data_IF_023989192544
#
_entry.id   IF_023989192544
#
_cell.length_a   1.000
_cell.length_b   1.000
_cell.length_c   1.000
_cell.angle_alpha   90.00
_cell.angle_beta   90.00
_cell.angle_gamma   90.00
#
_symmetry.space_group_name_H-M   'P 1'
#
loop_
_entity.id
_entity.type
_entity.pdbx_description
1 polymer ?
#
# COMPACT_ATOMS: atom_id res chain seq x y z
N UNK A 1 -13.95 10.95 -0.67
CA UNK A 1 -15.40 10.77 -1.49
C UNK A 1 -15.96 12.24 -1.29
N UNK A 2 -16.00 13.32 -0.46
CA UNK A 2 -16.54 14.56 -0.64
C UNK A 2 -15.51 15.65 -1.34
N UNK A 3 -14.50 14.80 -1.74
CA UNK A 3 -13.23 16.20 -2.08
C UNK A 3 -13.47 16.14 -3.15
N UNK A 4 -14.42 15.74 -4.08
CA UNK A 4 -14.80 15.85 -5.74
C UNK A 4 -16.49 15.46 -6.16
N UNK A 5 -16.68 16.28 -6.73
CA UNK A 5 -18.12 16.19 -7.82
C UNK A 5 -17.85 15.96 -8.92
N UNK A 6 -18.92 15.81 -9.82
CA UNK A 6 -19.45 15.14 -10.96
C UNK A 6 -18.52 15.72 -11.92
N UNK A 7 -18.75 17.10 -11.86
CA UNK A 7 -17.62 18.14 -12.57
C UNK A 7 -16.39 17.73 -12.70
N UNK A 8 -15.72 17.79 -11.53
CA UNK A 8 -14.26 17.19 -11.17
C UNK A 8 -14.11 16.35 -11.96
N UNK A 9 -14.65 15.22 -11.46
CA UNK A 9 -14.42 13.55 -12.46
C UNK A 9 -14.93 13.56 -13.71
N UNK A 10 -15.59 14.30 -14.04
CA UNK A 10 -15.33 14.48 -15.81
C UNK A 10 -13.75 15.67 -16.32
N UNK A 11 -13.88 16.37 -15.75
CA UNK A 11 -12.39 17.27 -15.83
C UNK A 11 -11.17 16.10 -16.02
N UNK A 12 -10.88 15.35 -14.59
CA UNK A 12 -10.10 14.87 -14.47
C UNK A 12 -9.70 13.30 -16.10
N UNK A 13 -11.42 12.65 -16.32
CA UNK A 13 -11.43 11.88 -17.20
C UNK A 13 -11.15 12.84 -18.89
N UNK A 14 -11.62 13.86 -18.66
CA UNK A 14 -11.09 14.90 -20.18
C UNK A 14 -9.37 14.95 -19.82
N UNK A 15 -8.71 15.15 -19.09
CA UNK A 15 -7.48 15.23 -18.82
C UNK A 15 -6.37 13.85 -18.90
N UNK A 16 -7.29 12.88 -19.73
CA UNK A 16 -6.89 11.41 -19.41
C UNK A 16 -6.85 10.99 -18.67
N UNK A 17 -7.07 11.01 -17.11
CA UNK A 17 -6.84 10.20 -15.89
C UNK A 17 -7.67 8.80 -16.13
N UNK A 18 -7.30 7.61 -16.36
CA UNK A 18 -7.94 6.29 -16.51
C UNK A 18 -7.95 5.43 -15.25
N UNK A 19 -7.22 5.83 -14.06
CA UNK A 19 -7.61 4.75 -12.76
C UNK A 19 -7.94 6.14 -11.41
N UNK A 20 -8.90 5.65 -10.69
CA UNK A 20 -9.44 6.48 -9.26
C UNK A 20 -8.90 5.39 -8.05
N UNK A 21 -8.29 6.17 -6.81
CA UNK A 21 -8.60 5.37 -5.75
C UNK A 21 -9.39 6.40 -5.16
N UNK A 22 -10.36 5.44 -4.48
CA UNK A 22 -11.43 6.15 -3.72
C UNK A 22 -11.31 5.61 -1.92
N UNK A 23 -10.89 6.29 -1.05
CA UNK A 23 -10.95 5.78 0.20
C UNK A 23 -12.30 5.49 0.69
N UNK A 24 -12.64 4.30 0.71
CA UNK A 24 -13.96 4.27 1.61
C UNK A 24 -13.94 3.83 2.94
N UNK A 25 -12.59 2.87 3.36
CA UNK A 25 -11.84 2.16 3.94
C UNK A 25 -12.67 1.45 5.44
N UNK A 26 -14.15 1.84 5.36
CA UNK A 26 -15.46 1.27 6.22
C UNK A 26 -16.94 1.33 5.38
N UNK A 27 -17.75 0.55 5.72
CA UNK A 27 -19.25 0.62 5.03
C UNK A 27 -20.27 1.08 6.53
N UNK A 28 -19.49 0.92 7.84
CA UNK A 28 -20.24 1.41 9.32
C UNK A 28 -20.03 2.97 8.94
N UNK A 29 -20.39 3.70 8.72
CA UNK A 29 -20.58 5.23 9.43
C UNK A 29 -20.14 5.79 10.88
N UNK A 30 -20.66 5.14 11.76
CA UNK A 30 -20.08 4.75 13.03
C UNK A 30 -18.79 4.54 13.53
N UNK A 31 -18.25 4.08 12.79
CA UNK A 31 -16.63 3.48 12.76
C UNK A 31 -15.53 4.68 11.84
N UNK A 32 -16.30 4.99 10.80
CA UNK A 32 -16.10 5.96 10.09
C UNK A 32 -15.63 7.21 10.72
N UNK A 33 -16.61 7.43 11.33
CA UNK A 33 -16.60 9.02 12.65
C UNK A 33 -15.21 8.22 13.51
N UNK A 34 -15.51 7.64 14.06
CA UNK A 34 -14.10 7.31 14.98
C UNK A 34 -13.15 7.67 14.60
N UNK A 35 -12.70 7.29 13.40
CA UNK A 35 -11.55 7.48 12.37
C UNK A 35 -11.52 8.92 12.49
N UNK A 36 -12.85 9.53 12.22
CA UNK A 36 -12.04 11.34 11.76
C UNK A 36 -12.48 11.13 10.57
N UNK A 37 -13.30 10.10 9.60
CA UNK A 37 -13.42 10.49 8.30
C UNK A 37 -14.96 11.46 8.52
N UNK A 38 -15.11 12.40 7.65
CA UNK A 38 -15.36 13.45 7.01
C UNK A 38 -17.30 12.80 6.39
N UNK A 39 -16.99 11.67 5.88
CA UNK A 39 -17.90 11.28 4.37
C UNK A 39 -18.45 9.86 5.44
N UNK A 40 -19.41 9.51 4.99
CA UNK A 40 -20.18 8.44 4.88
C UNK A 40 -20.55 7.30 3.57
N UNK A 41 -20.36 5.95 4.14
CA UNK A 41 -20.71 5.14 2.90
C UNK A 41 -21.86 5.53 2.07
N UNK A 42 -22.68 6.19 2.11
CA UNK A 42 -23.52 6.89 1.19
C UNK A 42 -22.77 7.63 0.27
N UNK A 43 -22.21 8.49 0.80
CA UNK A 43 -21.14 9.75 0.31
C UNK A 43 -20.16 8.68 -0.75
N UNK A 44 -19.64 7.50 -0.31
CA UNK A 44 -18.94 6.94 -1.31
C UNK A 44 -19.11 6.33 -2.80
N UNK A 45 -20.57 5.65 -2.03
CA UNK A 45 -21.46 5.28 -3.39
C UNK A 45 -22.35 5.81 -3.95
N UNK A 46 -22.40 6.90 -3.67
CA UNK A 46 -22.72 8.62 -4.81
C UNK A 46 -21.50 8.90 -5.66
N UNK A 47 -20.50 8.85 -5.19
CA UNK A 47 -19.02 9.37 -5.65
C UNK A 47 -18.57 7.93 -6.81
N UNK A 48 -18.63 7.07 -6.26
CA UNK A 48 -18.31 5.49 -6.82
C UNK A 48 -19.24 5.34 -8.20
N UNK A 49 -20.41 5.52 -8.07
CA UNK A 49 -21.56 5.73 -9.21
C UNK A 49 -21.41 6.55 -9.85
N UNK A 50 -21.07 8.02 -9.96
CA UNK A 50 -20.86 9.17 -10.61
C UNK A 50 -19.36 8.88 -11.40
N UNK A 51 -18.71 8.01 -10.49
CA UNK A 51 -17.03 8.05 -11.74
C UNK A 51 -17.52 6.67 -12.60
N UNK A 52 -18.14 5.86 -12.08
CA UNK A 52 -18.85 4.27 -13.24
C UNK A 52 -19.81 5.36 -14.33
N UNK A 53 -20.29 6.11 -13.76
CA UNK A 53 -21.20 6.84 -15.19
C UNK A 53 -20.08 7.98 -15.91
N UNK A 54 -19.36 8.22 -15.05
CA UNK A 54 -18.71 9.37 -16.05
C UNK A 54 -17.38 7.81 -17.45
N UNK A 55 -17.38 7.13 -16.87
CA UNK A 55 -16.80 6.11 -17.80
C UNK A 55 -15.13 5.47 -17.18
N UNK A 56 -15.11 5.93 -15.93
CA UNK A 56 -13.75 5.19 -15.64
C UNK A 56 -14.19 3.69 -15.28
N UNK A 57 -13.47 3.15 -15.65
CA UNK A 57 -13.96 1.65 -15.86
C UNK A 57 -12.83 0.88 -14.88
N UNK A 58 -11.78 1.47 -14.28
CA UNK A 58 -10.35 1.38 -13.40
C UNK A 58 -10.26 2.02 -11.86
N UNK A 59 -11.11 1.63 -11.24
CA UNK A 59 -11.72 1.87 -9.35
C UNK A 59 -10.87 1.44 -8.93
N UNK A 60 -10.05 1.57 -8.56
CA UNK A 60 -9.67 0.87 -6.53
C UNK A 60 -10.04 1.67 -5.37
N UNK A 61 -10.47 0.60 -4.50
CA UNK A 61 -11.41 0.89 -3.34
C UNK A 61 -10.20 0.55 -2.18
N UNK A 62 -10.22 1.65 -1.14
CA UNK A 62 -8.92 1.14 -0.07
C UNK A 62 -10.22 0.72 0.81
N UNK A 63 -9.61 0.03 1.85
CA UNK A 63 -10.61 -0.74 3.13
C UNK A 63 -9.43 -0.68 3.90
N UNK A 64 -10.23 -0.54 5.47
CA UNK A 64 -9.00 -0.16 6.56
C UNK A 64 -9.90 -1.59 7.39
N UNK A 65 -9.17 -1.93 8.15
CA UNK A 65 -9.33 -3.25 9.07
C UNK A 65 -8.29 -3.09 10.64
N UNK A 66 -9.03 -3.35 11.34
CA UNK A 66 -8.68 -3.04 13.01
C UNK A 66 -8.69 -1.91 13.10
N UNK A 67 -9.65 -1.21 12.60
CA UNK A 67 -10.72 -0.30 13.13
C UNK A 67 -10.68 0.03 14.77
N UNK A 68 -11.21 0.79 15.11
CA UNK A 68 -11.30 0.81 16.91
C UNK A 68 -13.13 0.15 16.63
N UNK A 69 -13.32 -0.59 17.56
CA UNK A 69 -14.86 -1.37 17.24
C UNK A 69 -15.43 -1.93 16.37
N UNK A 70 -14.28 -2.20 15.25
CA UNK A 70 -14.59 -3.22 14.29
C UNK A 70 -14.38 -4.32 14.92
N UNK A 71 -15.85 -5.52 14.35
CA UNK A 71 -15.94 -7.09 14.92
C UNK A 71 -15.13 -7.27 13.26
N UNK A 72 -15.09 -8.85 13.42
CA UNK A 72 -14.82 -9.69 11.91
C UNK A 72 -15.89 -9.59 11.19
N UNK A 73 -17.11 -9.52 11.45
CA UNK A 73 -18.00 -9.38 10.81
C UNK A 73 -18.53 -8.75 10.14
N UNK A 74 -18.20 -7.03 10.70
CA UNK A 74 -17.99 -5.44 9.95
C UNK A 74 -17.16 -5.81 8.68
N UNK A 75 -15.97 -6.54 8.73
CA UNK A 75 -14.90 -6.66 7.84
C UNK A 75 -15.41 -7.70 6.85
N UNK A 76 -16.81 -8.77 6.83
CA UNK A 76 -17.01 -9.63 6.16
C UNK A 76 -17.86 -9.18 5.69
N UNK A 77 -18.97 -8.05 6.14
CA UNK A 77 -19.98 -7.23 5.64
C UNK A 77 -19.06 -6.38 4.28
N UNK A 78 -18.28 -5.75 4.84
CA UNK A 78 -17.82 -4.70 3.73
C UNK A 78 -16.98 -4.84 2.69
N UNK A 79 -16.47 -6.10 3.16
CA UNK A 79 -16.13 -7.05 1.95
C UNK A 79 -16.99 -7.84 1.18
N UNK A 80 -18.10 -8.07 1.64
CA UNK A 80 -19.17 -8.35 0.59
C UNK A 80 -19.63 -7.51 -0.24
N UNK A 81 -19.71 -6.14 0.73
CA UNK A 81 -20.70 -4.84 0.20
C UNK A 81 -19.34 -4.49 -1.31
N UNK A 82 -18.37 -4.61 -0.73
CA UNK A 82 -17.26 -4.39 -2.04
C UNK A 82 -17.20 -5.15 -3.49
N UNK A 83 -17.21 -6.06 -2.99
CA UNK A 83 -17.65 -7.58 -3.98
C UNK A 83 -18.58 -7.00 -4.87
N UNK A 84 -19.91 -6.70 -4.32
CA UNK A 84 -21.04 -6.03 -5.08
C UNK A 84 -20.95 -5.11 -6.06
N UNK A 85 -20.33 -4.21 -5.74
CA UNK A 85 -19.42 -2.88 -6.30
C UNK A 85 -18.78 -3.47 -7.83
N UNK A 86 -18.13 -4.30 -7.37
CA UNK A 86 -17.14 -5.05 -8.44
C UNK A 86 -16.22 -4.21 -8.84
N UNK A 87 -15.53 -3.68 -8.30
CA UNK A 87 -14.16 -3.03 -8.52
C UNK A 87 -13.24 -3.33 -9.26
N UNK A 88 -12.39 -2.58 -9.77
CA UNK A 88 -11.31 -3.65 -10.55
C UNK A 88 -9.69 -3.71 -9.45
N UNK A 89 -10.16 -3.14 -8.34
CA UNK A 89 -8.70 -3.28 -7.89
C UNK A 89 -9.14 -2.76 -6.17
N UNK A 90 -8.42 -3.60 -5.52
CA UNK A 90 -9.18 -3.33 -3.72
C UNK A 90 -7.72 -3.53 -3.07
N UNK A 91 -7.22 -2.30 -2.34
CA UNK A 91 -6.30 -2.23 -1.02
C UNK A 91 -7.33 -2.14 0.10
N UNK A 92 -6.31 -3.36 0.71
CA UNK A 92 -6.63 -3.91 1.77
C UNK A 92 -5.47 -3.74 3.11
N UNK A 93 -5.80 -3.04 4.03
CA UNK A 93 -4.75 -2.91 5.03
C UNK A 93 -5.15 -2.21 6.43
N UNK A 94 -3.92 -2.74 7.38
CA UNK A 94 -3.86 -2.41 8.64
C UNK A 94 -4.18 -1.25 8.97
N UNK A 95 -4.72 -0.69 10.57
CA UNK A 95 -4.79 0.36 10.75
C UNK A 95 -3.40 0.79 11.41
N UNK A 96 -2.32 2.05 10.63
CA UNK A 96 -1.40 2.05 11.70
C UNK A 96 -1.78 3.29 12.57
N UNK A 97 -0.93 3.03 13.95
CA UNK A 97 -1.20 4.29 14.69
C UNK A 97 0.04 5.41 14.09
N UNK A 98 -0.57 6.60 13.93
CA UNK A 98 0.81 7.39 13.42
C UNK A 98 1.00 8.74 14.63
N UNK A 99 1.74 8.54 15.67
CA UNK A 99 2.24 9.82 16.30
C UNK A 99 1.68 11.14 15.68
N UNK A 100 1.39 11.97 16.86
CA UNK A 100 0.76 13.25 16.77
C UNK A 100 -0.61 13.27 15.99
N UNK A 101 -1.21 12.10 15.75
CA UNK A 101 -2.65 12.19 15.23
C UNK A 101 -3.58 12.37 16.64
N UNK A 102 -5.05 12.94 16.14
CA UNK A 102 -5.83 12.67 17.36
C UNK A 102 -6.08 11.33 17.90
N UNK A 103 -6.17 10.23 16.74
CA UNK A 103 -6.50 8.64 17.39
C UNK A 103 -5.27 8.06 17.70
N UNK A 104 -4.03 8.51 17.82
CA UNK A 104 -2.93 7.72 18.30
C UNK A 104 -3.09 8.52 20.37
N UNK A 105 -3.63 9.89 20.53
CA UNK A 105 -4.12 10.06 21.72
C UNK A 105 -4.87 9.42 22.28
N UNK A 106 -6.19 9.27 21.93
CA UNK A 106 -7.31 8.48 22.31
C UNK A 106 -6.83 7.09 22.31
N UNK A 107 -6.08 6.16 22.23
CA UNK A 107 -5.72 5.08 22.64
C UNK A 107 -4.58 5.42 23.21
N UNK A 108 -3.70 6.03 23.55
CA UNK A 108 -2.75 6.27 24.21
C UNK A 108 -3.31 6.90 25.47
N UNK A 109 -4.29 7.30 25.82
CA UNK A 109 -4.74 7.70 26.89
C UNK A 109 -6.12 6.42 27.28
N UNK A 110 -5.98 5.54 26.98
CA UNK A 110 -7.17 4.48 26.83
C UNK A 110 -8.52 5.14 26.80
N UNK A 111 -8.87 5.83 25.83
CA UNK A 111 -10.02 6.53 25.58
C UNK A 111 -10.86 5.32 24.62
N UNK A 112 -9.77 4.63 23.47
CA UNK A 112 -10.29 3.88 22.55
C UNK A 112 -9.44 2.77 22.89
N UNK A 113 -9.82 1.39 22.84
CA UNK A 113 -9.10 0.21 22.51
C UNK A 113 -9.36 -0.19 21.45
N UNK A 114 -8.41 -0.76 20.70
CA UNK A 114 -8.17 -1.35 19.35
C UNK A 114 -8.24 -3.21 19.56
N UNK A 115 -8.37 -3.53 18.49
CA UNK A 115 -8.63 -5.36 18.73
C UNK A 115 -7.00 -5.95 18.92
N UNK A 116 -7.15 -7.06 19.40
CA UNK A 116 -5.76 -7.70 19.64
C UNK A 116 -5.48 -7.87 18.11
N UNK A 117 -3.42 -8.20 17.97
CA UNK A 117 -3.41 -8.58 16.49
C UNK A 117 -3.73 -9.81 16.00
N UNK A 118 -3.81 -10.71 17.11
CA UNK A 118 -4.63 -11.86 16.29
C UNK A 118 -6.08 -11.95 15.97
N UNK A 119 -6.99 -10.95 16.48
CA UNK A 119 -8.23 -10.85 16.07
C UNK A 119 -8.34 -10.32 14.37
N UNK A 120 -7.01 -8.94 14.46
CA UNK A 120 -6.72 -8.56 13.33
C UNK A 120 -6.34 -8.79 12.08
N UNK A 121 -5.48 -10.17 12.74
CA UNK A 121 -4.94 -11.25 11.56
C UNK A 121 -6.25 -12.17 11.19
N UNK A 122 -7.17 -12.54 12.17
CA UNK A 122 -8.09 -13.48 12.06
C UNK A 122 -9.15 -12.32 10.60
N UNK A 123 -9.16 -10.91 10.60
CA UNK A 123 -10.08 -10.24 9.92
C UNK A 123 -9.18 -10.20 8.53
N UNK A 124 -8.06 -10.14 8.38
CA UNK A 124 -7.21 -10.38 7.20
C UNK A 124 -7.39 -11.31 6.05
N UNK A 125 -7.39 -12.27 7.30
CA UNK A 125 -7.48 -13.54 6.39
C UNK A 125 -8.42 -14.05 6.33
N UNK A 126 -9.75 -13.40 6.70
CA UNK A 126 -10.91 -13.55 6.50
C UNK A 126 -11.63 -12.93 5.19
N UNK A 127 -10.87 -11.48 4.99
CA UNK A 127 -11.13 -10.84 3.77
C UNK A 127 -10.21 -11.38 2.69
N UNK A 128 -8.86 -11.43 2.98
CA UNK A 128 -7.87 -12.19 2.31
C UNK A 128 -8.89 -13.74 1.20
N UNK A 129 -8.93 -14.44 1.89
CA UNK A 129 -9.80 -15.85 1.57
C UNK A 129 -11.08 -15.26 0.32
N UNK A 130 -12.12 -14.52 1.26
CA UNK A 130 -13.36 -13.98 0.54
C UNK A 130 -12.66 -13.38 -0.88
N UNK A 131 -12.16 -12.28 -1.18
CA UNK A 131 -11.81 -11.67 -1.95
C UNK A 131 -11.33 -12.77 -3.19
N UNK A 132 -10.24 -13.22 -2.49
CA UNK A 132 -9.53 -14.70 -3.98
C UNK A 132 -10.58 -15.72 -4.18
N UNK A 133 -11.47 -15.96 -3.34
CA UNK A 133 -12.80 -16.68 -4.15
C UNK A 133 -13.84 -15.88 -4.82
N UNK A 134 -14.02 -14.62 -4.58
CA UNK A 134 -14.47 -13.59 -5.63
C UNK A 134 -13.64 -13.12 -7.09
N UNK A 135 -12.37 -13.42 -7.20
CA UNK A 135 -11.68 -13.58 -8.61
C UNK A 135 -10.58 -12.20 -8.57
N UNK A 136 -10.77 -11.70 -7.14
CA UNK A 136 -9.89 -10.71 -6.84
C UNK A 136 -8.30 -11.60 -6.55
N UNK A 137 -7.02 -11.55 -7.03
CA UNK A 137 -5.64 -11.89 -7.07
C UNK A 137 -5.26 -10.95 -6.18
N UNK A 138 -4.84 -11.25 -4.87
CA UNK A 138 -3.51 -10.73 -4.23
C UNK A 138 -2.36 -10.73 -4.83
N UNK A 139 -1.63 -9.59 -4.91
CA UNK A 139 -0.16 -9.51 -5.99
C UNK A 139 0.61 -8.97 -5.14
N UNK A 140 0.03 -8.22 -4.16
CA UNK A 140 1.51 -7.95 -2.75
C UNK A 140 0.81 -7.72 -1.84
N UNK A 141 1.25 -7.41 -0.30
CA UNK A 141 0.48 -7.97 0.79
C UNK A 141 -0.79 -6.92 1.07
N UNK A 142 -0.88 -6.26 0.64
CA UNK A 142 -2.08 -5.07 0.76
C UNK A 142 -3.24 -4.90 -0.16
N UNK A 143 -2.40 -5.28 -1.49
CA UNK A 143 -3.52 -4.88 -2.27
C UNK A 143 -3.62 -6.09 -3.55
N UNK A 144 -4.99 -6.05 -3.87
CA UNK A 144 -5.84 -6.97 -4.74
C UNK A 144 -6.41 -6.42 -6.03
N UNK A 145 -6.32 -7.68 -6.91
CA UNK A 145 -6.90 -7.09 -7.98
C UNK A 145 -7.60 -8.24 -9.12
N UNK A 146 -8.44 -7.66 -10.30
CA UNK A 146 -8.65 -8.58 -11.25
C UNK A 146 -7.53 -8.55 -12.02
N UNK A 147 -7.43 -9.66 -12.61
CA UNK A 147 -6.24 -9.86 -13.46
C UNK A 147 -6.13 -8.55 -14.77
N UNK A 148 -4.76 -8.17 -14.88
CA UNK A 148 -4.40 -6.67 -15.52
C UNK A 148 -4.72 -5.54 -15.04
N UNK A 149 -5.50 -5.39 -13.64
CA UNK A 149 -5.27 -4.16 -13.30
C UNK A 149 -4.50 -3.75 -11.87
N UNK A 150 -3.40 -5.06 -11.90
CA UNK A 150 -2.67 -4.34 -11.33
C UNK A 150 -2.30 -2.85 -10.96
N UNK A 151 -1.84 -2.48 -9.39
CA UNK A 151 -1.10 -1.37 -9.89
C UNK A 151 0.59 -1.25 -10.54
N UNK A 152 0.30 -0.50 -11.42
CA UNK A 152 2.04 -0.21 -12.15
C UNK A 152 2.58 0.41 -11.51
N UNK A 153 2.11 1.94 -10.66
CA UNK A 153 2.90 2.48 -9.82
C UNK A 153 3.68 1.90 -8.49
N UNK A 154 2.82 1.10 -7.79
CA UNK A 154 3.37 -0.36 -6.66
C UNK A 154 3.87 -1.04 -7.42
N UNK A 155 3.53 -1.66 -8.51
CA UNK A 155 5.03 -2.76 -9.17
C UNK A 155 6.14 -1.85 -8.96
N UNK A 156 6.08 -0.96 -9.88
CA UNK A 156 6.83 -0.30 -10.22
C UNK A 156 8.32 0.19 -8.91
N UNK A 157 7.09 0.38 -7.85
CA UNK A 157 8.46 1.00 -7.13
C UNK A 157 8.39 -0.76 -5.77
N UNK A 158 8.06 -1.59 -6.05
CA UNK A 158 7.90 -2.70 -5.39
C UNK A 158 9.24 -3.55 -5.89
N UNK A 159 9.57 -3.30 -7.26
CA UNK A 159 10.78 -3.57 -8.01
C UNK A 159 11.86 -2.65 -7.88
N UNK A 160 12.14 -1.59 -7.09
CA UNK A 160 13.50 -0.76 -7.02
C UNK A 160 13.05 -0.29 -8.15
N UNK A 161 12.27 0.09 -9.20
CA UNK A 161 12.33 0.50 -10.68
C UNK A 161 12.39 2.24 -10.01
N UNK A 162 13.18 2.87 -10.84
CA UNK A 162 13.27 4.81 -10.71
C UNK A 162 12.06 5.82 -10.67
N UNK A 163 12.22 6.70 -10.05
CA UNK A 163 10.27 7.47 -9.85
C UNK A 163 10.63 8.75 -9.57
N UNK A 164 10.58 9.76 -10.36
CA UNK A 164 10.11 10.81 -9.69
C UNK A 164 8.64 11.88 -9.04
N UNK A 165 8.78 12.03 -7.96
CA UNK A 165 8.15 12.65 -7.44
C UNK A 165 7.62 14.14 -7.63
N UNK A 166 6.32 14.99 -7.44
CA UNK A 166 6.13 16.28 -8.08
C UNK A 166 5.48 16.54 -7.21
N UNK A 167 5.82 17.83 -6.57
CA UNK A 167 5.04 18.51 -5.60
C UNK A 167 5.60 18.72 -3.94
N UNK A 168 4.85 18.90 -3.51
CA UNK A 168 5.32 19.09 -1.71
C UNK A 168 5.62 17.83 -1.16
N UNK A 169 6.19 17.64 -0.50
CA UNK A 169 6.35 16.03 0.32
C UNK A 169 6.63 15.00 -0.48
N UNK A 170 7.11 15.71 -1.56
CA UNK A 170 6.73 13.98 -2.39
C UNK A 170 8.24 13.30 -2.61
N UNK A 171 8.22 12.03 -2.76
CA UNK A 171 9.92 11.38 -2.74
C UNK A 171 9.53 10.90 -4.18
N UNK A 172 11.06 10.85 -4.56
CA UNK A 172 11.66 10.33 -5.61
C UNK A 172 12.80 9.27 -5.41
N UNK A 173 13.17 8.73 -6.16
CA UNK A 173 14.74 7.58 -6.50
C UNK A 173 15.38 7.73 -7.88
N UNK A 174 16.02 7.80 -8.04
CA UNK A 174 16.72 7.61 -9.46
C UNK A 174 18.32 7.66 -9.49
N UNK A 175 19.15 7.22 -9.95
CA UNK A 175 20.23 7.21 -9.71
C UNK A 175 20.88 6.50 -8.91
N UNK A 176 20.11 5.71 -8.04
CA UNK A 176 20.29 5.15 -6.52
C UNK A 176 20.40 6.32 -5.69
N UNK A 177 19.70 7.36 -5.81
CA UNK A 177 19.82 8.62 -4.86
C UNK A 177 18.01 8.59 -4.45
N UNK A 178 18.10 8.60 -3.12
CA UNK A 178 16.83 9.04 -2.61
C UNK A 178 16.44 10.44 -2.14
N UNK A 179 15.73 11.09 -2.75
CA UNK A 179 15.06 12.28 -2.17
C UNK A 179 13.99 12.70 -2.08
N UNK A 180 13.83 13.64 -1.35
CA UNK A 180 12.09 14.60 -1.57
C UNK A 180 12.12 15.95 -1.71
N UNK A 181 10.95 16.27 -2.05
CA UNK A 181 10.57 17.66 -1.78
C UNK A 181 10.44 18.08 -0.62
N UNK A 182 10.92 19.60 0.24
CA UNK A 182 10.40 20.06 1.71
C UNK A 182 8.62 19.96 1.68
N UNK A 183 8.76 19.60 2.91
CA UNK A 183 6.87 19.54 3.48
C UNK A 183 5.95 21.08 3.42
N UNK A 184 6.69 22.20 3.35
CA UNK A 184 6.15 23.46 3.98
C UNK A 184 5.71 23.86 2.39
N UNK A 185 4.24 23.93 2.31
CA UNK A 185 3.57 24.09 1.04
C UNK A 185 3.86 25.73 0.72
N UNK A 186 4.44 26.85 1.54
CA UNK A 186 4.51 28.19 1.44
C UNK A 186 6.21 28.60 0.97
N UNK A 187 6.67 27.39 1.33
CA UNK A 187 8.05 27.51 0.76
C UNK A 187 8.81 27.10 -0.13
N UNK A 188 7.80 25.93 -0.15
CA UNK A 188 8.05 25.09 -1.61
C UNK A 188 7.50 26.00 -2.66
N UNK A 189 6.69 27.44 -2.93
CA UNK A 189 5.79 28.30 -4.12
C UNK A 189 7.17 29.26 -3.77
N UNK A 190 7.12 29.63 -2.35
CA UNK A 190 8.36 30.54 -2.49
C UNK A 190 9.70 30.84 -3.00
N UNK A 191 10.11 29.10 -3.22
CA UNK A 191 11.33 28.78 -3.69
C UNK A 191 11.54 28.82 -5.61
N UNK A 192 9.85 28.70 -6.18
CA UNK A 192 9.65 28.56 -7.18
C UNK A 192 9.50 30.17 -7.76
N UNK A 193 8.93 31.11 -7.07
CA UNK A 193 9.07 32.31 -7.44
C UNK A 193 10.32 33.07 -7.39
N UNK A 194 11.09 32.75 -6.56
CA UNK A 194 12.51 33.05 -6.79
C UNK A 194 13.50 32.48 -7.88
N UNK A 195 12.83 31.65 -8.58
CA UNK A 195 14.00 30.81 -9.33
C UNK A 195 14.74 29.95 -8.28
N UNK A 196 14.51 29.45 -7.05
CA UNK A 196 15.17 28.63 -6.68
C UNK A 196 14.61 27.35 -6.29
N UNK A 197 14.85 26.59 -7.02
CA UNK A 197 13.81 25.17 -6.99
C UNK A 197 14.85 24.20 -6.54
N UNK A 198 15.89 24.60 -6.69
CA UNK A 198 16.90 23.29 -6.02
C UNK A 198 16.66 23.49 -4.54
N UNK A 199 15.96 24.16 -3.67
CA UNK A 199 16.11 24.39 -2.13
C UNK A 199 14.84 23.75 -2.34
N UNK A 200 14.45 23.23 -3.10
CA UNK A 200 12.94 22.27 -2.56
C UNK A 200 13.23 21.09 -2.45
N UNK A 201 14.45 20.54 -2.54
CA UNK A 201 15.01 19.40 -2.89
C UNK A 201 16.23 18.97 -1.53
N UNK A 202 15.39 17.94 -0.45
CA UNK A 202 15.80 17.18 0.32
C UNK A 202 16.21 15.88 0.27
N UNK A 203 17.84 15.86 -0.11
CA UNK A 203 18.65 14.70 -0.49
C UNK A 203 18.64 13.65 1.17
N UNK A 204 18.45 12.74 1.01
CA UNK A 204 18.18 11.62 2.04
C UNK A 204 19.49 10.46 1.54
N UNK A 205 19.76 9.90 0.78
CA UNK A 205 20.88 9.39 0.95
C UNK A 205 21.19 8.75 -0.47
N UNK A 206 22.78 8.54 -0.90
CA UNK A 206 23.06 7.63 -2.08
C UNK A 206 23.29 5.79 -1.38
N UNK A 207 22.25 5.58 -2.05
CA UNK A 207 22.73 4.08 -1.97
C UNK A 207 24.11 3.31 -2.65
N UNK A 208 24.50 2.69 -1.35
CA UNK A 208 25.89 1.78 -2.09
C UNK A 208 25.53 0.21 -2.52
N UNK A 209 25.77 -0.30 -3.18
CA UNK A 209 25.59 -1.86 -3.71
C UNK A 209 24.62 -2.41 -2.54
N UNK A 210 25.28 -2.80 -1.54
CA UNK A 210 24.52 -3.94 -0.13
C UNK A 210 23.50 -3.03 -0.06
N UNK A 211 23.24 -1.82 0.26
CA UNK A 211 21.84 -1.14 0.97
C UNK A 211 21.01 -1.29 -0.46
N UNK A 212 21.08 -1.18 -1.86
CA UNK A 212 20.65 -1.67 -2.63
C UNK A 212 19.94 -2.70 -2.86
N UNK A 213 21.04 -4.05 -2.79
CA UNK A 213 20.49 -5.22 -2.14
C UNK A 213 19.48 -5.71 -1.27
N UNK A 214 20.09 -5.09 0.02
CA UNK A 214 19.11 -5.48 1.20
C UNK A 214 17.48 -4.86 1.09
N UNK A 215 17.33 -3.93 0.29
CA UNK A 215 16.13 -2.84 -0.21
C UNK A 215 14.97 -3.95 -1.22
N UNK A 216 15.74 -4.23 -1.89
CA UNK A 216 15.86 -4.61 -3.18
C UNK A 216 14.65 -6.18 -2.61
N UNK A 217 15.48 -6.74 -1.29
CA UNK A 217 15.12 -7.64 -1.11
C UNK A 217 13.87 -7.69 -0.48
N UNK A 218 13.65 -6.61 0.30
CA UNK A 218 12.62 -6.30 1.43
C UNK A 218 11.46 -5.55 0.04
N UNK A 219 11.94 -5.12 -1.04
CA UNK A 219 10.35 -4.80 -1.45
C UNK A 219 10.06 -5.94 -2.50
N UNK A 220 10.69 -6.54 -3.12
CA UNK A 220 10.48 -8.05 -3.64
C UNK A 220 9.79 -8.72 -2.56
N UNK A 221 10.06 -9.13 -1.79
CA UNK A 221 9.73 -9.67 -0.67
C UNK A 221 8.12 -9.41 -0.30
N UNK A 222 7.84 -7.96 -0.38
CA UNK A 222 6.37 -7.49 -0.32
C UNK A 222 5.38 -8.37 -1.69
N UNK A 223 5.94 -8.53 -2.93
CA UNK A 223 4.98 -9.20 -3.61
C UNK A 223 4.72 -10.44 -3.26
N UNK A 224 3.54 -10.97 -3.66
CA UNK A 224 3.21 -12.60 -3.50
C UNK A 224 4.10 -13.75 -4.22
N UNK A 225 4.62 -12.99 -5.61
CA UNK A 225 5.53 -13.87 -6.66
C UNK A 225 6.88 -13.81 -5.38
N UNK A 226 7.51 -13.16 -4.42
CA UNK A 226 8.54 -12.86 -4.29
C UNK A 226 9.72 -12.58 -5.07
N UNK A 227 11.08 -12.12 -4.48
CA UNK A 227 12.17 -12.41 -5.33
C UNK A 227 12.44 -13.34 -6.65
N UNK A 228 12.49 -12.63 -7.58
CA UNK A 228 12.90 -13.58 -9.15
C UNK A 228 14.42 -13.44 -8.87
N UNK A 229 14.84 -15.01 -8.73
CA UNK A 229 16.49 -15.33 -8.62
C UNK A 229 16.93 -15.03 -9.44
N UNK A 230 16.46 -15.28 -11.10
CA UNK A 230 16.70 -14.87 -12.25
C UNK A 230 17.17 -13.22 -12.41
N UNK A 231 16.39 -12.45 -11.93
CA UNK A 231 16.22 -10.92 -12.29
C UNK A 231 16.99 -10.53 -11.17
N UNK A 232 17.19 -10.80 -9.97
CA UNK A 232 18.33 -10.61 -8.71
C UNK A 232 19.47 -10.51 -9.56
N UNK A 233 19.91 -12.06 -9.97
CA UNK A 233 21.41 -11.95 -10.58
C UNK A 233 21.66 -11.33 -11.61
N UNK A 234 20.21 -10.99 -12.51
CA UNK A 234 20.69 -9.62 -13.64
C UNK A 234 21.30 -8.67 -13.23
N UNK A 235 20.34 -7.88 -12.11
CA UNK A 235 20.65 -6.85 -11.34
C UNK A 235 21.68 -6.59 -10.64
N UNK A 236 22.29 -7.55 -10.06
CA UNK A 236 23.20 -7.40 -9.05
C UNK A 236 24.10 -8.70 -9.38
N UNK A 237 24.64 -8.97 -10.78
CA UNK A 237 25.63 -10.05 -11.42
C UNK A 237 25.89 -11.06 -10.49
N UNK A 238 24.69 -11.25 -9.09
CA UNK A 238 25.73 -12.22 -8.30
C UNK A 238 24.67 -13.37 -7.34
N UNK A 239 24.49 -14.61 -7.23
CA UNK A 239 23.54 -15.05 -6.89
C UNK A 239 22.99 -14.68 -5.75
N UNK A 240 21.54 -14.49 -5.28
CA UNK A 240 20.75 -14.36 -4.08
C UNK A 240 21.52 -15.32 -2.80
N UNK A 241 21.76 -16.33 -3.43
CA UNK A 241 21.89 -17.70 -2.30
C UNK A 241 22.92 -17.46 -1.97
N UNK A 242 24.50 -16.81 -2.93
CA UNK A 242 25.43 -16.82 -2.21
C UNK A 242 25.90 -15.85 -1.19
N UNK A 243 24.48 -14.50 -1.72
CA UNK A 243 25.14 -13.36 -0.70
C UNK A 243 24.14 -13.73 0.52
N UNK A 244 23.20 -13.96 0.36
CA UNK A 244 22.08 -14.32 1.47
C UNK A 244 21.70 -15.81 2.12
N UNK A 245 22.24 -16.48 1.09
CA UNK A 245 21.98 -18.06 1.91
C UNK A 245 21.80 -18.37 3.17
N UNK A 246 22.43 -17.74 3.84
CA UNK A 246 22.08 -18.23 5.21
C UNK A 246 20.88 -17.69 6.34
N UNK A 247 20.77 -16.45 5.83
CA UNK A 247 19.63 -15.74 6.40
C UNK A 247 18.29 -16.20 5.54
N UNK A 248 18.28 -16.64 4.33
CA UNK A 248 17.39 -17.10 3.73
C UNK A 248 16.86 -18.73 4.20
N UNK A 249 18.06 -19.26 4.32
CA UNK A 249 18.34 -20.70 4.83
C UNK A 249 17.48 -20.94 6.42
N UNK A 250 17.73 -19.63 7.35
CA UNK A 250 17.33 -19.59 8.42
C UNK A 250 15.67 -19.26 8.08
N UNK A 251 15.35 -18.59 7.46
CA UNK A 251 13.72 -17.92 7.20
C UNK A 251 12.88 -18.92 6.89
N UNK A 252 13.64 -19.83 6.16
CA UNK A 252 13.07 -21.27 5.41
C UNK A 252 12.82 -22.08 6.61
N UNK A 253 13.63 -22.27 7.13
CA UNK A 253 13.98 -23.29 8.72
C UNK A 253 12.58 -22.94 9.48
N UNK A 254 12.80 -21.44 9.48
CA UNK A 254 11.02 -21.61 10.04
C UNK A 254 9.85 -20.99 9.99
N UNK A 255 9.69 -21.55 8.39
CA UNK A 255 8.80 -21.78 7.55
C UNK A 255 7.98 -20.18 7.39
N UNK A 256 9.00 -18.83 7.24
CA UNK A 256 8.33 -17.64 6.99
C UNK A 256 8.73 -17.62 5.90
N UNK A 257 9.47 -18.09 4.53
CA UNK A 257 9.71 -18.08 3.04
C UNK A 257 9.62 -19.41 2.94
N UNK A 258 9.46 -19.20 1.31
CA UNK A 258 9.43 -20.39 0.23
C UNK A 258 9.92 -20.46 -0.12
N UNK A 259 11.31 -21.31 -0.79
CA UNK A 259 11.59 -21.32 -1.85
C UNK A 259 11.53 -22.40 -3.37
N UNK A 260 11.13 -21.62 -4.33
CA UNK A 260 10.79 -22.49 -5.92
C UNK A 260 12.49 -22.65 -6.75
N UNK A 261 12.28 -23.07 -7.81
CA UNK A 261 12.82 -22.84 -9.08
C UNK A 261 13.52 -21.49 -9.20
N UNK A 262 12.22 -20.74 -8.95
CA UNK A 262 12.45 -19.52 -9.76
C UNK A 262 12.53 -18.01 -8.60
N UNK A 263 11.75 -18.66 -7.74
CA UNK A 263 11.50 -17.73 -6.50
C UNK A 263 11.68 -17.95 -5.29
N UNK A 264 11.77 -16.73 -4.53
CA UNK A 264 12.00 -17.04 -3.10
C UNK A 264 10.56 -15.80 -2.37
N UNK A 265 9.49 -16.37 -1.94
CA UNK A 265 8.33 -16.00 -1.49
C UNK A 265 8.09 -15.82 -0.19
N UNK A 266 7.13 -15.48 1.04
CA UNK A 266 6.94 -15.26 1.82
C UNK A 266 6.05 -16.56 2.06
N UNK A 267 5.80 -16.95 3.39
CA UNK A 267 4.79 -18.21 3.25
C UNK A 267 3.48 -17.14 3.59
N UNK A 268 2.61 -18.13 4.16
CA UNK A 268 1.19 -17.54 4.72
C UNK A 268 1.83 -16.73 6.02
N UNK A 269 2.53 -17.26 6.81
CA UNK A 269 3.03 -17.04 8.13
C UNK A 269 4.26 -15.73 8.04
N UNK A 270 4.63 -15.96 6.85
CA UNK A 270 5.71 -15.11 6.68
C UNK A 270 4.80 -13.82 6.40
N UNK A 271 3.59 -13.75 5.85
CA UNK A 271 2.87 -12.55 5.40
C UNK A 271 2.53 -11.72 6.54
N UNK A 272 2.40 -12.75 7.71
CA UNK A 272 1.90 -12.18 9.03
C UNK A 272 3.29 -11.84 9.72
N UNK A 273 4.31 -12.03 9.73
CA UNK A 273 5.54 -11.52 10.04
C UNK A 273 6.07 -11.08 9.21
N UNK A 274 6.19 -10.13 8.25
CA UNK A 274 6.44 -9.81 7.17
C UNK A 274 7.93 -8.55 7.62
N UNK A 275 7.48 -7.98 8.94
CA UNK A 275 8.51 -6.83 9.53
C UNK A 275 10.28 -8.23 10.20
N UNK A 276 9.37 -9.09 10.94
CA UNK A 276 10.60 -9.75 11.26
C UNK A 276 11.18 -10.40 10.18
N UNK A 277 10.52 -10.64 8.89
CA UNK A 277 11.62 -10.96 7.84
C UNK A 277 12.46 -10.05 7.15
N UNK A 278 11.90 -8.81 7.09
CA UNK A 278 12.50 -7.99 6.57
C UNK A 278 13.53 -7.36 7.34
N UNK A 279 13.51 -7.64 8.95
CA UNK A 279 14.84 -7.27 9.82
C UNK A 279 16.16 -7.76 9.53
N UNK A 280 15.60 -9.60 8.75
CA UNK A 280 16.98 -10.22 8.95
C UNK A 280 17.91 -9.71 7.74
N UNK A 281 17.32 -8.86 7.14
CA UNK A 281 18.16 -8.32 5.81
C UNK A 281 18.74 -7.35 5.80
N UNK A 282 18.62 -6.14 7.23
CA UNK A 282 18.75 -5.08 7.50
C UNK A 282 19.89 -5.14 7.88
#
# INVERSE_FOLDING_TARGET
PKTVDELTLKTYKEAGINRLSIGMQETKDQILKKIGRIHTYSDFLKTYRIARKIGFDNINIDIMIGLPNQKLEDVKDTINKVIELNPEHISLYSLILEENTKLYELVKNKEITLETDEIERRMYHSARKNLNRNGYKQYEISNFSKKGYESKHNLNCWNQNEYIGFGVASHSYTDNIRYSNIESIEQYIENYKQNKQENNIIFHEKQNEQSKMMEYIMLNLRKIKGINICEFKKVFKDDVMNIFGEKISKLHNQKLIKISRSNIALTIKGLDLANIVWQEFV
#
